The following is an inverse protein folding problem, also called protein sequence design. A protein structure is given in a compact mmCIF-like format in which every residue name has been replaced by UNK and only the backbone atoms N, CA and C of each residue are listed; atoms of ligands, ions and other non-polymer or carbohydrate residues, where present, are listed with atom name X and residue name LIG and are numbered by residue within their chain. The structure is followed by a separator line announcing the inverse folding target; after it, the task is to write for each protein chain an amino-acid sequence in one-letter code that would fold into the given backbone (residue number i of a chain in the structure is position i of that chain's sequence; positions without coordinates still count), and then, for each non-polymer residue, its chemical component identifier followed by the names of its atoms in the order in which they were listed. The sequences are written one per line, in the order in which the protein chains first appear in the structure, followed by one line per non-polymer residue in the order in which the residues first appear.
data_IF_448750950915
#
_entry.id   IF_448750950915
#
_cell.length_a   1.000
_cell.length_b   1.000
_cell.length_c   1.000
_cell.angle_alpha   90.00
_cell.angle_beta   90.00
_cell.angle_gamma   90.00
#
_symmetry.space_group_name_H-M   'P 1'
#
loop_
_entity.id
_entity.type
_entity.pdbx_description
1 polymer ?
#
# COMPACT_ATOMS: atom_id res chain seq x y z
N UNK A 1 24.56 -15.55 -52.77
CA UNK A 1 23.71 -15.68 -51.28
C UNK A 1 23.90 -14.66 -50.23
N UNK A 2 23.14 -14.00 -50.39
CA UNK A 2 23.09 -12.85 -49.18
C UNK A 2 22.55 -12.95 -47.58
N UNK A 3 23.25 -13.93 -47.08
CA UNK A 3 22.72 -13.83 -45.33
C UNK A 3 21.66 -13.11 -44.61
N UNK A 4 20.54 -13.18 -44.55
CA UNK A 4 19.70 -11.97 -43.54
C UNK A 4 20.21 -12.69 -42.52
N UNK A 5 20.45 -12.16 -41.70
CA UNK A 5 20.93 -11.55 -39.91
C UNK A 5 19.30 -11.06 -39.77
N UNK A 6 18.98 -12.28 -38.26
CA UNK A 6 17.62 -12.13 -38.31
C UNK A 6 17.87 -11.42 -36.79
N UNK A 7 18.64 -10.72 -36.19
CA UNK A 7 18.49 -10.14 -34.91
C UNK A 7 18.70 -8.36 -34.78
N UNK A 8 18.37 -7.99 -35.94
CA UNK A 8 18.02 -6.36 -35.64
C UNK A 8 16.61 -6.66 -34.98
N UNK A 9 16.26 -6.32 -33.59
CA UNK A 9 14.97 -5.76 -32.87
C UNK A 9 15.31 -4.36 -33.28
N UNK A 10 14.53 -3.60 -34.24
CA UNK A 10 14.14 -2.52 -34.53
C UNK A 10 14.01 -1.41 -33.32
N UNK A 11 14.93 -0.24 -32.85
CA UNK A 11 14.50 0.73 -31.69
C UNK A 11 12.85 0.64 -31.70
N UNK A 12 12.42 0.42 -30.59
CA UNK A 12 11.47 0.92 -30.15
C UNK A 12 11.66 2.61 -30.36
N UNK A 13 10.65 3.20 -31.11
CA UNK A 13 10.47 4.69 -31.59
C UNK A 13 9.79 5.59 -30.46
N UNK A 14 10.84 6.45 -30.51
CA UNK A 14 10.20 7.45 -29.21
C UNK A 14 9.12 7.77 -29.30
N UNK A 15 8.56 7.57 -29.83
CA UNK A 15 6.71 7.92 -29.62
C UNK A 15 6.18 6.88 -28.87
N UNK A 16 6.43 5.04 -29.46
CA UNK A 16 6.06 4.31 -28.90
C UNK A 16 6.78 4.34 -26.95
N UNK A 17 7.44 4.49 -26.97
CA UNK A 17 8.11 4.76 -25.88
C UNK A 17 7.12 5.76 -24.77
N UNK A 18 7.06 6.60 -25.66
CA UNK A 18 6.07 7.92 -24.90
C UNK A 18 4.77 7.19 -24.52
N UNK A 19 4.40 6.87 -25.80
CA UNK A 19 2.68 6.48 -25.97
C UNK A 19 2.78 5.33 -24.94
N UNK A 20 3.42 4.32 -24.73
CA UNK A 20 3.45 3.20 -23.22
C UNK A 20 3.63 3.66 -21.95
N UNK A 21 4.49 5.19 -21.93
CA UNK A 21 4.46 5.59 -20.58
C UNK A 21 3.14 6.25 -20.42
N UNK A 22 2.46 7.20 -20.98
CA UNK A 22 0.99 7.66 -20.65
C UNK A 22 0.14 6.72 -20.46
N UNK A 23 0.04 5.28 -21.07
CA UNK A 23 -0.33 4.04 -20.59
C UNK A 23 -0.49 3.77 -19.35
N UNK A 24 1.06 3.36 -18.97
CA UNK A 24 1.71 3.04 -17.32
C UNK A 24 0.55 4.04 -16.13
N UNK A 25 0.95 5.47 -16.66
CA UNK A 25 0.35 6.56 -15.73
C UNK A 25 -1.03 6.90 -16.02
N UNK A 26 -1.58 6.05 -16.65
CA UNK A 26 -3.06 6.62 -16.54
C UNK A 26 -4.13 5.28 -16.16
N UNK A 27 -3.03 4.00 -16.53
CA UNK A 27 -3.36 2.74 -16.04
C UNK A 27 -3.43 2.90 -14.06
N UNK A 28 -2.43 3.56 -13.93
CA UNK A 28 -2.35 3.08 -12.25
C UNK A 28 -3.36 4.03 -11.47
N UNK A 29 -3.68 5.79 -11.96
CA UNK A 29 -4.85 6.46 -11.47
C UNK A 29 -6.53 5.88 -12.10
N UNK A 30 -6.24 4.96 -12.92
CA UNK A 30 -7.53 3.89 -13.41
C UNK A 30 -7.70 2.88 -11.91
N UNK A 31 -6.25 2.31 -12.06
CA UNK A 31 -6.56 1.12 -10.35
C UNK A 31 -6.87 1.96 -9.41
N UNK A 32 -6.06 2.65 -8.87
CA UNK A 32 -5.76 3.45 -8.28
C UNK A 32 -7.33 3.59 -7.37
N UNK A 33 -8.07 4.38 -8.38
CA UNK A 33 -9.37 5.12 -8.19
C UNK A 33 -10.76 3.36 -8.27
N UNK A 34 -10.37 2.45 -8.96
CA UNK A 34 -11.15 1.18 -8.87
C UNK A 34 -10.71 0.44 -7.28
N UNK A 35 -9.92 0.24 -6.85
CA UNK A 35 -9.47 -0.06 -6.07
C UNK A 35 -10.15 0.66 -4.38
N UNK A 36 -10.39 1.76 -5.18
CA UNK A 36 -10.88 3.26 -4.14
C UNK A 36 -12.13 2.54 -3.61
N UNK A 37 -12.89 2.34 -4.31
CA UNK A 37 -14.38 2.49 -5.23
C UNK A 37 -14.92 0.92 -4.32
N UNK A 38 -14.08 0.19 -5.43
CA UNK A 38 -14.48 -1.29 -5.12
C UNK A 38 -13.84 -1.67 -3.34
N UNK A 39 -12.91 -1.26 -2.66
CA UNK A 39 -12.79 -1.10 -1.11
C UNK A 39 -14.13 -0.55 -0.21
N UNK A 40 -14.43 0.77 -1.04
CA UNK A 40 -15.56 1.23 0.01
C UNK A 40 -16.91 0.90 -0.49
N UNK A 41 -17.33 0.34 -1.79
CA UNK A 41 -18.71 -0.77 -1.95
C UNK A 41 -18.00 -1.83 -0.84
N UNK A 42 -17.76 -2.69 -1.07
CA UNK A 42 -17.22 -3.77 -0.14
C UNK A 42 -17.29 -3.84 1.09
N UNK A 43 -16.61 -2.63 1.69
CA UNK A 43 -17.00 -2.99 3.01
C UNK A 43 -18.05 -2.21 3.32
N UNK A 44 -18.35 -0.88 2.76
CA UNK A 44 -19.81 -0.37 3.28
C UNK A 44 -21.00 -1.00 3.21
N UNK A 45 -21.17 -1.59 2.45
CA UNK A 45 -22.33 -2.47 2.24
C UNK A 45 -21.86 -4.18 2.32
N UNK A 46 -20.96 -4.97 2.30
CA UNK A 46 -20.99 -6.33 2.30
C UNK A 46 -20.34 -6.44 4.13
N UNK A 47 -19.41 -5.89 3.95
CA UNK A 47 -18.16 -6.39 5.55
C UNK A 47 -18.25 -5.41 7.15
N UNK A 48 -19.42 -4.39 6.74
CA UNK A 48 -19.36 -3.54 7.91
C UNK A 48 -19.54 -4.00 9.09
N UNK A 49 -19.75 -5.19 8.84
CA UNK A 49 -19.56 -6.04 10.62
C UNK A 49 -18.36 -6.16 11.01
N UNK A 50 -16.80 -5.57 10.15
CA UNK A 50 -15.78 -6.22 10.34
C UNK A 50 -15.46 -4.76 11.40
N UNK A 51 -16.16 -3.79 11.40
CA UNK A 51 -15.51 -2.36 11.78
C UNK A 51 -16.17 -2.52 13.54
N UNK A 52 -17.13 -2.73 13.65
CA UNK A 52 -18.13 -3.12 14.98
C UNK A 52 -16.57 -3.96 15.88
N UNK A 53 -16.34 -5.40 15.36
CA UNK A 53 -15.40 -6.16 16.14
C UNK A 53 -13.99 -5.51 16.17
N UNK A 54 -13.61 -4.74 15.15
CA UNK A 54 -12.37 -4.05 15.77
C UNK A 54 -11.93 -2.89 16.42
N UNK A 55 -13.32 -2.20 16.58
CA UNK A 55 -13.64 -1.00 16.97
C UNK A 55 -13.60 -1.89 18.58
N UNK A 56 -14.34 -2.60 18.95
CA UNK A 56 -14.80 -3.26 20.46
C UNK A 56 -13.04 -3.67 20.90
N UNK A 57 -12.17 -4.51 20.20
CA UNK A 57 -11.08 -5.17 20.41
C UNK A 57 -10.07 -3.73 20.52
N UNK A 58 -10.43 -2.74 19.95
CA UNK A 58 -9.15 -1.55 20.45
C UNK A 58 -9.53 -0.70 20.81
N UNK A 59 -9.40 -0.95 22.22
CA UNK A 59 -9.77 -0.29 23.61
C UNK A 59 -8.32 1.33 23.50
N UNK A 60 -8.68 2.27 23.03
CA UNK A 60 -7.92 3.32 23.22
C UNK A 60 -7.89 4.49 24.23
N UNK A 61 -6.71 5.08 24.94
CA UNK A 61 -7.25 5.46 26.18
C UNK A 61 -6.33 6.69 25.69
N UNK A 62 -6.61 7.97 26.27
CA UNK A 62 -5.13 8.84 25.68
C UNK A 62 -5.20 9.42 27.19
N UNK A 63 -4.01 8.51 27.75
CA UNK A 63 -3.06 8.40 28.84
C UNK A 63 -1.64 8.30 28.65
N UNK A 64 -0.75 8.79 29.25
CA UNK A 64 1.13 8.67 29.00
C UNK A 64 1.05 7.18 29.41
N UNK A 65 0.28 6.60 30.39
CA UNK A 65 0.95 5.43 31.00
C UNK A 65 0.13 3.87 29.72
N UNK A 66 -0.94 4.75 29.12
CA UNK A 66 -1.19 3.84 28.26
C UNK A 66 -0.05 3.39 26.85
N UNK A 67 0.22 5.32 26.54
CA UNK A 67 1.45 5.47 25.41
C UNK A 67 2.67 4.64 25.85
N UNK A 68 3.45 4.62 27.14
CA UNK A 68 4.46 3.89 27.45
C UNK A 68 4.49 2.17 27.27
N UNK A 69 3.11 2.05 27.43
CA UNK A 69 3.43 0.36 27.22
C UNK A 69 3.27 -0.14 25.85
N UNK A 70 3.20 1.26 24.52
CA UNK A 70 3.34 0.81 23.35
C UNK A 70 4.56 1.02 22.88
N UNK A 71 5.41 2.10 23.67
CA UNK A 71 6.48 2.28 23.04
C UNK A 71 7.75 1.10 23.34
N UNK A 72 7.60 0.71 24.84
CA UNK A 72 8.32 -0.66 24.99
C UNK A 72 8.11 -1.86 23.81
N UNK A 73 7.69 -1.93 23.12
CA UNK A 73 7.49 -2.88 22.30
C UNK A 73 7.41 -2.90 21.00
N UNK A 74 8.63 -3.44 20.06
CA UNK A 74 8.73 -3.18 19.31
C UNK A 74 7.55 -3.36 17.84
N UNK A 75 7.37 -2.76 17.24
CA UNK A 75 5.96 -2.38 16.59
C UNK A 75 4.60 -1.31 17.10
N UNK A 76 5.04 -1.17 18.89
CA UNK A 76 3.62 -1.16 19.47
C UNK A 76 3.20 0.63 18.80
N UNK A 77 4.19 1.49 18.60
CA UNK A 77 3.67 2.67 17.42
C UNK A 77 3.16 2.69 16.78
N UNK A 78 2.86 1.40 16.12
CA UNK A 78 1.59 1.30 14.88
C UNK A 78 0.55 0.46 15.20
N UNK A 79 0.50 -0.21 16.24
CA UNK A 79 -0.21 -0.63 17.13
C UNK A 79 -1.05 0.21 17.96
N UNK A 80 -0.66 1.70 18.05
CA UNK A 80 -1.06 2.84 19.20
C UNK A 80 -2.04 3.10 18.30
N UNK A 81 -1.59 3.63 16.92
CA UNK A 81 -2.06 4.86 15.91
C UNK A 81 -2.64 3.84 15.12
N UNK A 82 -3.16 2.42 15.09
CA UNK A 82 -4.01 1.39 14.57
C UNK A 82 -5.68 1.69 15.62
N UNK A 83 -5.44 1.64 17.04
CA UNK A 83 -5.72 1.63 18.16
C UNK A 83 -6.84 2.92 17.93
N UNK A 84 -5.81 3.97 17.93
CA UNK A 84 -6.52 5.33 17.90
C UNK A 84 -7.11 5.28 16.46
N UNK A 85 -7.21 5.07 15.25
CA UNK A 85 -7.78 5.23 13.40
C UNK A 85 -9.38 4.05 14.27
N UNK A 86 -8.78 3.18 14.56
CA UNK A 86 -9.82 2.26 14.85
C UNK A 86 -11.25 2.54 15.78
N UNK A 87 -11.05 3.54 16.68
CA UNK A 87 -11.78 4.08 17.27
C UNK A 87 -12.69 5.41 16.57
N UNK A 88 -12.52 5.32 15.40
CA UNK A 88 -13.59 6.26 14.74
C UNK A 88 -14.31 4.98 13.92
N UNK A 89 -14.27 3.65 13.89
CA UNK A 89 -15.14 2.16 13.16
C UNK A 89 -16.17 2.45 13.82
N UNK A 90 -16.79 3.04 14.91
CA UNK A 90 -18.22 3.10 15.72
C UNK A 90 -19.14 3.61 14.24
N UNK A 91 -18.16 4.57 13.38
CA UNK A 91 -19.05 4.76 12.22
C UNK A 91 -18.87 3.81 10.68
N UNK A 92 -19.32 3.29 10.16
CA UNK A 92 -19.36 2.50 8.90
C UNK A 92 -18.98 2.93 8.11
N UNK A 93 -19.00 4.39 7.64
CA UNK A 93 -18.91 5.06 6.48
C UNK A 93 -17.47 5.55 6.91
N UNK A 94 -16.80 5.75 7.99
CA UNK A 94 -15.53 6.50 8.47
C UNK A 94 -14.40 5.05 7.92
N UNK A 95 -15.06 4.04 8.97
CA UNK A 95 -14.68 2.78 8.66
C UNK A 95 -14.01 2.16 7.24
N UNK A 96 -15.24 2.17 6.43
CA UNK A 96 -14.99 2.03 4.67
C UNK A 96 -13.97 2.71 4.35
N UNK A 97 -13.98 4.49 4.39
CA UNK A 97 -13.54 5.49 3.77
C UNK A 97 -11.83 5.06 3.94
N UNK A 98 -11.80 5.27 5.33
CA UNK A 98 -10.45 5.09 5.87
C UNK A 98 -9.84 3.56 5.17
N UNK A 99 -9.94 2.68 5.37
CA UNK A 99 -9.36 1.15 4.74
C UNK A 99 -9.66 0.91 3.70
N UNK A 100 -10.37 2.11 2.40
CA UNK A 100 -10.14 2.07 0.73
C UNK A 100 -9.31 3.02 0.90
N UNK A 101 -8.77 4.09 1.88
CA UNK A 101 -7.67 5.08 1.49
C UNK A 101 -6.83 4.09 1.72
N UNK A 102 -6.43 3.36 2.72
CA UNK A 102 -5.16 2.67 2.83
C UNK A 102 -5.10 1.56 2.24
N UNK A 103 -5.78 1.33 1.29
CA UNK A 103 -6.20 -0.13 -0.03
C UNK A 103 -5.17 0.52 -0.91
N UNK A 104 -5.97 1.53 -1.33
CA UNK A 104 -5.31 2.32 -2.40
C UNK A 104 -4.30 3.19 -2.41
N UNK A 105 -3.80 3.42 -1.53
CA UNK A 105 -2.72 4.36 -1.09
C UNK A 105 -1.41 2.75 -1.22
N UNK A 106 -1.58 1.84 -0.63
CA UNK A 106 -0.92 0.65 -0.55
C UNK A 106 -0.68 -0.14 -2.31
N UNK A 107 -1.97 0.01 -2.88
CA UNK A 107 -1.85 -0.13 -4.42
C UNK A 107 -1.10 0.58 -5.10
N UNK A 108 -0.65 1.90 -4.62
CA UNK A 108 -0.42 2.85 -5.40
C UNK A 108 1.54 2.30 -5.17
N UNK A 109 1.76 2.46 -4.01
CA UNK A 109 2.98 2.44 -3.53
C UNK A 109 3.36 1.12 -4.07
N UNK A 110 3.34 0.08 -3.73
CA UNK A 110 3.71 -1.23 -4.34
C UNK A 110 3.65 -0.90 -6.02
N UNK A 111 2.71 -0.05 -6.81
CA UNK A 111 2.96 -0.22 -7.94
C UNK A 111 4.33 0.87 -8.26
N UNK A 112 4.72 2.07 -7.28
CA UNK A 112 5.63 2.67 -7.65
C UNK A 112 7.07 2.05 -7.50
N UNK A 113 7.11 0.83 -6.26
CA UNK A 113 8.30 -0.31 -5.95
C UNK A 113 8.44 -0.54 -7.73
N UNK A 114 7.58 -1.48 -7.70
CA UNK A 114 7.42 -2.59 -9.34
C UNK A 114 8.11 -2.14 -10.28
N UNK A 115 7.22 -0.13 -10.71
CA UNK A 115 7.72 0.46 -11.74
C UNK A 115 9.12 0.60 -11.79
N UNK A 116 9.90 1.37 -10.42
CA UNK A 116 11.35 1.29 -10.23
C UNK A 116 11.86 0.44 -10.68
N UNK A 117 11.48 -1.00 -9.77
CA UNK A 117 12.40 -2.22 -10.44
C UNK A 117 12.55 -2.54 -11.40
N UNK A 118 11.82 -2.62 -12.50
CA UNK A 118 10.85 -3.33 -13.78
C UNK A 118 10.70 -2.10 -15.16
N UNK A 119 11.51 -2.20 -15.92
CA UNK A 119 11.31 -1.60 -17.51
C UNK A 119 10.22 -2.34 -17.82
N UNK A 120 9.10 -2.50 -16.97
CA UNK A 120 7.74 -2.45 -18.15
C UNK A 120 7.00 -1.85 -17.06
N UNK A 121 5.47 -1.80 -18.28
CA UNK A 121 4.27 -0.99 -17.40
C UNK A 121 3.39 -1.72 -17.18
N UNK A 122 3.18 -3.17 -18.03
CA UNK A 122 2.06 -3.80 -17.43
C UNK A 122 2.28 -4.72 -16.14
N UNK A 123 3.46 -5.06 -16.26
CA UNK A 123 3.78 -5.92 -14.65
C UNK A 123 3.73 -5.05 -13.48
N UNK A 124 3.64 -4.07 -13.29
CA UNK A 124 4.14 -3.14 -11.99
C UNK A 124 2.27 -3.20 -12.06
N UNK A 125 1.52 -2.71 -12.93
CA UNK A 125 -0.06 -3.14 -12.73
C UNK A 125 -0.65 -4.04 -11.98
N UNK A 126 0.09 -5.13 -12.91
CA UNK A 126 -1.05 -6.09 -12.72
C UNK A 126 -0.60 -6.62 -10.91
N UNK A 127 0.90 -6.50 -10.83
CA UNK A 127 1.50 -6.62 -9.40
C UNK A 127 0.72 -5.84 -7.89
N UNK A 128 0.60 -4.82 -8.08
CA UNK A 128 0.01 -4.09 -7.55
C UNK A 128 -1.45 -4.31 -7.70
N UNK A 129 -2.44 -4.53 -8.72
CA UNK A 129 -3.66 -5.18 -8.99
C UNK A 129 -3.87 -6.20 -7.42
N UNK A 130 -3.01 -7.57 -8.03
CA UNK A 130 -2.79 -8.93 -7.45
C UNK A 130 -2.73 -8.47 -5.31
N UNK A 131 -1.99 -7.29 -5.33
CA UNK A 131 -1.34 -6.84 -4.13
C UNK A 131 -2.60 -6.70 -3.37
N UNK A 132 -3.54 -5.56 -4.05
CA UNK A 132 -4.62 -5.20 -3.56
C UNK A 132 -5.80 -5.71 -3.56
N UNK A 133 -6.06 -6.50 -4.23
CA UNK A 133 -7.07 -7.50 -4.13
C UNK A 133 -6.68 -8.63 -3.04
N UNK A 134 -5.61 -8.91 -2.82
CA UNK A 134 -4.94 -10.03 -1.95
C UNK A 134 -5.67 -9.26 0.08
N UNK A 135 -5.25 -7.95 -0.43
CA UNK A 135 -5.29 -7.46 0.47
C UNK A 135 -7.04 -7.03 1.27
N UNK A 136 -7.75 -6.90 0.22
CA UNK A 136 -9.18 -6.67 0.31
C UNK A 136 -9.34 -7.67 0.94
N UNK A 137 -9.13 -9.24 0.58
CA UNK A 137 -9.59 -10.53 1.31
C UNK A 137 -8.90 -10.70 2.50
N UNK A 138 -7.88 -9.95 2.78
CA UNK A 138 -7.69 -10.47 4.17
C UNK A 138 -8.15 -9.53 5.07
N UNK A 139 -8.44 -8.40 5.16
CA UNK A 139 -9.08 -7.02 5.41
C UNK A 139 -10.92 -7.34 5.91
N UNK A 140 -11.26 -8.82 5.55
CA UNK A 140 -12.42 -9.19 5.65
C UNK A 140 -12.83 -9.72 6.68
N UNK A 141 -11.26 -10.48 7.62
CA UNK A 141 -11.17 -11.31 8.24
C UNK A 141 -11.17 -10.38 9.78
N UNK A 142 -11.67 -10.72 10.66
CA UNK A 142 -12.18 -9.81 12.08
C UNK A 142 -11.51 -9.71 13.11
N UNK A 143 -10.20 -10.81 12.98
CA UNK A 143 -9.31 -10.95 13.66
C UNK A 143 -7.61 -9.98 12.87
N UNK A 144 -8.19 -9.75 11.56
CA UNK A 144 -6.99 -8.20 10.89
C UNK A 144 -6.87 -6.82 11.55
N UNK A 145 -6.40 -6.96 12.39
CA UNK A 145 -6.35 -5.43 12.52
C UNK A 145 -5.91 -4.30 11.63
N UNK A 146 -6.58 -2.94 11.65
CA UNK A 146 -6.11 -1.83 10.51
C UNK A 146 -4.85 -1.29 10.86
N UNK A 147 -3.89 -1.75 11.77
CA UNK A 147 -2.60 -1.51 12.31
C UNK A 147 -1.90 -2.60 11.34
N UNK A 148 -1.84 -3.73 10.92
CA UNK A 148 -1.22 -4.73 10.05
C UNK A 148 -1.15 -3.76 8.60
N UNK A 149 -2.49 -3.07 8.28
CA UNK A 149 -2.69 -2.56 6.97
C UNK A 149 -1.35 -0.94 6.97
N UNK A 150 -1.56 -0.39 7.78
CA UNK A 150 -0.54 0.91 8.42
C UNK A 150 0.90 0.33 8.37
N UNK A 151 1.19 -0.58 8.91
CA UNK A 151 2.44 -1.63 8.39
C UNK A 151 2.84 -2.04 7.52
N UNK A 152 1.59 -2.83 6.66
CA UNK A 152 2.31 -3.00 4.73
C UNK A 152 2.72 -1.52 4.44
N UNK A 153 1.78 -0.35 4.56
CA UNK A 153 1.96 0.61 3.96
C UNK A 153 3.43 1.68 4.42
N UNK A 154 3.66 1.08 5.66
CA UNK A 154 5.01 1.64 6.24
C UNK A 154 6.23 1.36 5.62
N UNK A 155 6.03 -0.56 5.61
CA UNK A 155 7.48 -1.17 5.26
C UNK A 155 7.10 -0.37 3.62
N UNK A 156 6.26 -0.39 2.88
CA UNK A 156 6.12 0.09 1.51
C UNK A 156 6.76 1.40 0.96
N UNK A 157 6.72 2.27 1.92
CA UNK A 157 7.20 3.62 1.95
C UNK A 157 8.62 3.60 2.22
N UNK A 158 8.70 2.68 3.08
CA UNK A 158 10.36 2.75 3.50
C UNK A 158 11.40 2.30 2.27
N UNK A 159 10.17 1.18 1.95
CA UNK A 159 10.99 0.42 0.75
C UNK A 159 10.92 1.57 -0.53
N UNK A 160 10.01 2.46 -0.68
CA UNK A 160 10.45 2.99 -1.98
C UNK A 160 11.37 4.41 -1.78
N UNK A 161 11.16 4.61 -0.28
CA UNK A 161 12.52 5.96 0.03
C UNK A 161 13.79 5.00 0.00
N UNK A 162 13.84 4.24 0.57
CA UNK A 162 15.26 2.91 0.12
C UNK A 162 15.82 3.05 -1.48
N UNK A 163 14.85 2.69 -2.04
CA UNK A 163 15.04 2.19 -3.56
C UNK A 163 15.40 3.92 -4.35
N UNK A 164 14.81 5.05 -3.81
CA UNK A 164 14.51 6.63 -4.58
C UNK A 164 16.13 7.12 -3.89
N UNK A 165 16.75 6.43 -2.97
CA UNK A 165 17.96 7.55 -2.35
C UNK A 165 19.20 6.80 -3.11
N UNK A 166 19.51 7.81 -4.14
CA UNK A 166 21.01 7.05 -4.75
C UNK A 166 22.47 7.06 -3.15
N UNK A 167 22.78 5.85 -3.40
CA UNK A 167 23.63 4.78 -2.43
C UNK A 167 24.40 5.63 -1.28
N UNK A 168 24.35 6.86 -0.76
CA UNK A 168 25.56 7.45 -0.04
C UNK A 168 24.47 7.60 1.06
N UNK A 169 23.36 8.35 1.01
CA UNK A 169 21.94 8.57 1.38
C UNK A 169 20.89 7.21 2.43
N UNK A 170 21.32 6.58 1.27
CA UNK A 170 20.61 5.16 1.73
C UNK A 170 20.66 4.85 3.22
N UNK A 171 21.70 4.12 3.77
CA UNK A 171 22.57 4.28 4.91
C UNK A 171 21.54 4.60 5.88
N UNK A 172 21.72 6.25 6.07
CA UNK A 172 21.18 7.71 7.12
C UNK A 172 19.48 6.79 7.29
N UNK A 173 18.88 6.50 5.89
CA UNK A 173 17.42 6.40 5.69
C UNK A 173 17.24 4.95 6.80
N UNK A 174 18.39 4.19 6.85
CA UNK A 174 18.10 2.85 7.51
C UNK A 174 18.00 2.95 8.59
N UNK A 175 19.22 3.47 9.56
CA UNK A 175 18.68 3.99 11.04
C UNK A 175 17.57 5.00 11.46
N UNK A 176 16.69 5.85 10.69
CA UNK A 176 15.63 6.94 11.10
C UNK A 176 14.85 6.20 10.93
N UNK A 177 14.21 5.03 10.07
CA UNK A 177 12.90 3.81 10.30
C UNK A 177 12.92 2.49 11.16
N UNK A 178 14.47 2.29 11.56
CA UNK A 178 14.77 1.20 11.94
C UNK A 178 13.72 1.48 13.93
N UNK A 179 13.52 2.11 14.54
CA UNK A 179 13.25 2.32 15.92
C UNK A 179 11.50 2.20 15.51
N UNK A 180 11.26 2.19 14.52
CA UNK A 180 9.85 1.79 14.23
C UNK A 180 9.23 0.65 14.20
N UNK A 181 10.03 -0.34 13.83
CA UNK A 181 10.17 -1.81 13.54
C UNK A 181 10.58 -2.59 14.50
#
# INVERSE_FOLDING_TARGET
MKKRNPDKKQPVGKEDAKFLSNIGRTGIYILTVSVFILSLICFGLFFNYVFFYQEKQSLFVYSYDYLSRFVSKPGGMLEYAGNFIAQGFFSNLYGAIVVSVFLAAIALVYYRIAAVLTNRYLFPLLLAAIAACLLILIQTNINYQIHNSLGFLAVGLYFLFAISQDGRNARISVFVFFPFF
#
